data_IF_033157037731
#
_entry.id   IF_033157037731
#
_cell.length_a   1.000
_cell.length_b   1.000
_cell.length_c   1.000
_cell.angle_alpha   90.00
_cell.angle_beta   90.00
_cell.angle_gamma   90.00
#
_symmetry.space_group_name_H-M   'P 1'
#
loop_
_entity.id
_entity.type
_entity.pdbx_description
1 polymer ?
#
# COMPACT_ATOMS: atom_id res chain seq x y z
N UNK A 1 -16.68 -25.93 37.81
CA UNK A 1 -17.10 -25.56 36.70
C UNK A 1 -16.05 -24.67 35.60
N UNK A 2 -15.85 -25.51 34.74
CA UNK A 2 -15.01 -25.05 34.26
C UNK A 2 -15.68 -25.15 32.25
N UNK A 3 -15.97 -23.91 31.54
CA UNK A 3 -16.42 -24.21 30.18
C UNK A 3 -15.41 -24.69 29.87
N UNK A 4 -16.05 -25.72 28.51
CA UNK A 4 -14.87 -26.66 27.47
C UNK A 4 -15.06 -25.48 26.47
N UNK A 5 -13.39 -24.98 26.23
CA UNK A 5 -13.24 -24.33 25.18
C UNK A 5 -13.86 -24.94 23.55
N UNK A 6 -14.44 -24.13 22.97
CA UNK A 6 -14.58 -24.18 21.99
C UNK A 6 -13.21 -24.61 20.54
N UNK A 7 -13.03 -25.53 20.63
CA UNK A 7 -11.71 -25.95 19.14
C UNK A 7 -12.24 -25.42 17.85
N UNK A 8 -11.60 -23.99 18.24
CA UNK A 8 -11.32 -23.65 16.00
C UNK A 8 -10.92 -24.31 15.59
N UNK A 9 -12.32 -25.21 14.42
CA UNK A 9 -11.76 -25.72 13.44
C UNK A 9 -11.49 -25.18 12.11
N UNK A 10 -10.24 -25.55 12.15
CA UNK A 10 -9.09 -24.93 11.55
C UNK A 10 -9.42 -25.84 10.08
N UNK A 11 -10.05 -24.87 9.08
CA UNK A 11 -10.48 -25.70 7.79
C UNK A 11 -9.43 -25.27 7.34
N UNK A 12 -8.21 -26.67 7.11
CA UNK A 12 -7.27 -26.65 5.88
C UNK A 12 -7.89 -26.66 4.55
N UNK A 13 -7.73 -25.81 3.13
CA UNK A 13 -8.25 -26.10 2.39
C UNK A 13 -6.73 -26.47 1.55
N UNK A 14 -7.27 -27.57 0.99
CA UNK A 14 -6.71 -28.94 0.64
C UNK A 14 -6.97 -28.21 -1.16
N UNK A 15 -5.58 -28.09 -1.65
CA UNK A 15 -6.33 -27.71 -3.18
C UNK A 15 -5.44 -28.53 -3.88
N UNK A 16 -6.78 -29.54 -4.52
CA UNK A 16 -6.90 -30.30 -5.52
C UNK A 16 -6.79 -30.03 -6.74
N UNK A 17 -5.91 -31.18 -7.89
CA UNK A 17 -6.36 -30.90 -9.41
C UNK A 17 -7.33 -30.36 -10.02
N UNK A 18 -8.51 -31.13 -8.99
CA UNK A 18 -10.11 -30.41 -9.74
C UNK A 18 -10.33 -28.73 -9.35
N UNK A 19 -9.65 -28.50 -7.97
CA UNK A 19 -9.78 -27.41 -7.70
C UNK A 19 -8.79 -26.18 -8.62
N UNK A 20 -7.64 -26.48 -9.05
CA UNK A 20 -6.74 -25.55 -9.36
C UNK A 20 -6.78 -25.49 -11.17
N UNK A 21 -7.71 -26.58 -11.69
CA UNK A 21 -8.03 -26.74 -12.89
C UNK A 21 -9.87 -25.58 -13.12
N UNK A 22 -10.67 -26.02 -11.56
CA UNK A 22 -11.30 -25.12 -11.93
C UNK A 22 -11.65 -23.57 -11.50
N UNK A 23 -10.66 -23.29 -11.27
CA UNK A 23 -10.08 -21.93 -10.85
C UNK A 23 -10.30 -20.93 -12.23
N UNK A 24 -11.11 -20.29 -11.80
CA UNK A 24 -11.57 -19.12 -12.94
C UNK A 24 -11.15 -17.59 -12.71
N UNK A 25 -10.71 -16.48 -13.09
CA UNK A 25 -11.27 -15.23 -12.90
C UNK A 25 -12.17 -14.67 -12.64
N UNK A 26 -12.35 -14.84 -10.84
CA UNK A 26 -12.90 -14.38 -9.94
C UNK A 26 -13.68 -12.72 -10.52
N UNK A 27 -12.87 -11.67 -10.71
CA UNK A 27 -13.03 -10.39 -11.53
C UNK A 27 -11.92 -10.03 -12.32
N UNK A 28 -12.12 -8.92 -12.64
CA UNK A 28 -11.23 -8.40 -13.62
C UNK A 28 -11.58 -6.59 -13.90
N UNK A 29 -10.62 -5.65 -13.42
CA UNK A 29 -10.76 -4.13 -13.56
C UNK A 29 -9.81 -3.79 -14.81
N UNK A 30 -10.60 -3.38 -16.00
CA UNK A 30 -9.95 -3.07 -17.13
C UNK A 30 -10.02 -1.28 -18.03
N UNK A 31 -10.14 -0.70 -16.81
CA UNK A 31 -10.15 0.70 -17.28
C UNK A 31 -9.16 1.76 -16.40
N UNK A 32 -8.51 1.18 -16.92
CA UNK A 32 -6.77 1.43 -16.66
C UNK A 32 -6.15 1.62 -17.93
N UNK A 33 -5.63 3.08 -18.00
CA UNK A 33 -4.95 3.67 -19.58
C UNK A 33 -3.44 3.85 -19.24
N UNK A 34 -2.79 2.94 -18.56
CA UNK A 34 -1.45 2.60 -17.78
C UNK A 34 -1.30 1.61 -16.92
N UNK A 35 0.17 0.71 -16.92
CA UNK A 35 0.68 0.03 -16.48
C UNK A 35 0.38 0.22 -14.95
N UNK A 36 -0.02 -1.27 -14.16
CA UNK A 36 -0.23 -1.03 -12.71
C UNK A 36 1.16 -1.26 -12.35
N UNK A 37 2.33 -0.17 -11.52
CA UNK A 37 3.05 -0.83 -10.86
C UNK A 37 3.32 -0.95 -9.23
N UNK A 38 1.91 -0.93 -8.82
CA UNK A 38 1.86 -1.34 -7.47
C UNK A 38 0.21 -1.67 -7.08
N UNK A 39 0.46 -2.34 -5.87
CA UNK A 39 -0.65 -2.78 -5.35
C UNK A 39 -0.64 -3.39 -3.86
N UNK A 40 -1.43 -2.73 -2.93
CA UNK A 40 -1.47 -3.46 -1.27
C UNK A 40 -3.29 -3.91 -0.84
N UNK A 41 -3.49 -4.92 -0.20
CA UNK A 41 -4.41 -5.07 0.67
C UNK A 41 -4.33 -4.57 1.83
N UNK A 42 -6.04 -3.71 2.58
CA UNK A 42 -6.21 -3.12 3.87
C UNK A 42 -6.24 -4.72 4.72
N UNK A 43 -5.27 -4.24 5.83
CA UNK A 43 -5.05 -5.25 6.96
C UNK A 43 -6.05 -5.84 7.50
N UNK A 44 -7.27 -4.90 8.07
CA UNK A 44 -8.57 -5.56 8.42
C UNK A 44 -10.01 -5.11 7.53
N UNK A 45 -9.80 -4.81 6.05
CA UNK A 45 -10.97 -5.01 5.22
C UNK A 45 -10.70 -5.59 4.06
N UNK A 46 -12.11 -5.76 3.15
CA UNK A 46 -11.86 -5.95 1.77
C UNK A 46 -10.93 -5.29 0.98
N UNK A 47 -10.97 -4.24 1.53
CA UNK A 47 -10.08 -3.00 0.58
C UNK A 47 -8.95 -3.55 -0.07
N UNK A 48 -8.69 -3.17 -1.50
CA UNK A 48 -7.54 -2.84 -2.26
C UNK A 48 -7.04 -1.57 -2.97
N UNK A 49 -6.12 -1.36 -2.98
CA UNK A 49 -5.67 0.09 -3.42
C UNK A 49 -4.43 -0.24 -4.48
N UNK A 50 -4.26 0.49 -5.57
CA UNK A 50 -4.33 0.25 -6.48
C UNK A 50 -2.81 1.57 -7.20
N UNK A 51 -1.95 1.20 -7.63
CA UNK A 51 -1.16 2.41 -8.53
C UNK A 51 -0.44 2.41 -9.70
N UNK A 52 -0.93 3.18 -10.69
CA UNK A 52 -0.93 2.95 -11.86
C UNK A 52 0.06 4.03 -12.55
N UNK A 53 0.64 3.68 -14.25
CA UNK A 53 1.33 4.89 -14.97
C UNK A 53 0.57 5.96 -15.50
N UNK A 54 -0.89 5.46 -15.30
CA UNK A 54 -1.71 6.77 -15.26
C UNK A 54 -2.00 7.71 -14.63
N UNK A 55 -1.22 8.21 -13.87
CA UNK A 55 -1.38 9.16 -12.87
C UNK A 55 -2.30 8.49 -11.52
N UNK A 56 -2.93 7.51 -11.65
CA UNK A 56 -4.04 7.24 -10.90
C UNK A 56 -3.64 6.56 -9.67
N UNK A 57 -4.83 6.65 -8.72
CA UNK A 57 -4.57 5.83 -7.30
C UNK A 57 -6.34 5.42 -7.29
N UNK A 58 -6.39 3.87 -7.27
CA UNK A 58 -7.55 3.54 -7.40
C UNK A 58 -8.28 2.37 -6.06
N UNK A 59 -9.57 2.92 -5.45
CA UNK A 59 -9.86 1.88 -4.21
C UNK A 59 -10.94 0.57 -4.56
N UNK A 60 -10.75 -0.19 -4.19
CA UNK A 60 -11.74 -1.47 -4.33
C UNK A 60 -12.57 -1.53 -3.47
N UNK A 61 -13.65 -2.47 -3.10
CA UNK A 61 -13.75 -3.28 -2.39
C UNK A 61 -14.13 -5.02 -3.19
N UNK A 62 -13.10 -5.92 -2.86
CA UNK A 62 -12.60 -6.82 -3.65
C UNK A 62 -13.80 -7.97 -3.01
N UNK A 63 -14.27 -7.64 -2.03
CA UNK A 63 -15.83 -8.50 -1.54
C UNK A 63 -17.10 -8.22 -2.38
N UNK A 64 -17.55 -6.80 -2.28
CA UNK A 64 -18.49 -6.93 -3.64
C UNK A 64 -18.56 -6.45 -4.69
N UNK A 65 -16.65 -6.21 -4.92
CA UNK A 65 -16.49 -6.52 -6.57
C UNK A 65 -16.28 -5.26 -7.47
N UNK A 66 -16.27 -3.79 -6.68
CA UNK A 66 -16.79 -2.95 -6.96
C UNK A 66 -15.57 -1.75 -6.68
N UNK A 67 -15.76 -1.27 -8.19
CA UNK A 67 -14.04 0.41 -7.99
C UNK A 67 -15.24 1.12 -7.17
N UNK A 68 -14.66 1.73 -6.14
CA UNK A 68 -15.08 2.76 -4.75
C UNK A 68 -14.58 4.28 -5.65
N UNK A 69 -13.14 4.52 -5.35
CA UNK A 69 -13.02 5.73 -6.12
C UNK A 69 -11.76 5.71 -6.65
N UNK A 70 -11.62 6.55 -7.76
CA UNK A 70 -10.33 7.03 -8.44
C UNK A 70 -9.71 8.12 -8.14
N UNK A 71 -8.19 8.73 -7.52
CA UNK A 71 -7.56 9.49 -7.34
C UNK A 71 -6.51 9.61 -8.66
N UNK A 72 -6.40 10.93 -9.09
CA UNK A 72 -5.20 11.38 -9.82
C UNK A 72 -4.42 12.34 -9.38
N UNK A 73 -3.35 11.52 -9.00
CA UNK A 73 -1.94 12.29 -8.46
C UNK A 73 -1.21 13.33 -9.64
N UNK A 74 -1.93 13.78 -11.06
CA UNK A 74 -1.41 14.51 -11.92
C UNK A 74 0.01 15.56 -11.70
N UNK A 75 0.10 15.76 -10.47
CA UNK A 75 1.10 16.71 -10.14
C UNK A 75 2.69 16.06 -9.81
N UNK A 76 2.40 14.75 -9.76
CA UNK A 76 3.70 13.87 -9.27
C UNK A 76 3.47 12.46 -9.88
N UNK A 77 2.18 12.49 -10.63
CA UNK A 77 2.49 10.87 -10.54
C UNK A 77 2.52 10.17 -9.67
N UNK A 78 2.18 9.45 -9.33
CA UNK A 78 2.37 8.08 -8.31
C UNK A 78 3.04 6.20 -9.03
N UNK A 79 3.76 5.95 -8.43
CA UNK A 79 4.57 4.69 -8.71
C UNK A 79 4.42 3.31 -7.71
N UNK A 80 4.70 3.36 -6.39
CA UNK A 80 4.71 2.54 -5.54
C UNK A 80 3.11 3.32 -4.50
N UNK A 81 2.35 1.97 -3.82
CA UNK A 81 1.26 2.35 -3.21
C UNK A 81 0.89 1.50 -2.19
N UNK A 82 1.03 1.88 -0.26
CA UNK A 82 0.53 0.99 0.48
C UNK A 82 -0.71 1.25 1.78
N UNK A 83 -1.34 0.96 2.12
CA UNK A 83 -2.06 0.53 3.05
C UNK A 83 -1.87 1.66 4.23
N UNK A 84 -2.23 2.18 4.77
CA UNK A 84 -1.37 2.55 6.20
C UNK A 84 -2.42 1.55 7.60
N UNK A 85 -2.51 2.18 8.71
CA UNK A 85 -3.09 0.71 9.38
C UNK A 85 -4.66 1.21 9.40
N UNK A 86 -5.23 2.76 9.10
CA UNK A 86 -6.36 3.69 8.71
C UNK A 86 -6.65 3.40 7.52
N UNK A 87 -8.06 2.89 7.77
CA UNK A 87 -9.01 2.32 6.54
C UNK A 87 -8.77 3.53 5.12
N UNK A 88 -8.70 4.11 5.12
CA UNK A 88 -8.54 5.61 4.03
C UNK A 88 -7.54 6.01 3.98
N UNK A 89 -6.62 5.56 4.25
CA UNK A 89 -5.10 6.38 3.96
C UNK A 89 -4.20 5.65 3.26
N UNK A 90 -3.33 5.75 2.50
CA UNK A 90 -2.37 5.32 2.01
C UNK A 90 -0.90 6.08 1.78
N UNK A 91 -0.16 5.47 2.13
CA UNK A 91 1.00 6.36 1.59
C UNK A 91 1.30 5.77 -0.07
N UNK A 92 2.29 6.95 -0.59
CA UNK A 92 2.33 6.25 -2.10
C UNK A 92 3.90 6.95 -2.10
N UNK A 93 4.39 6.48 -3.53
CA UNK A 93 5.59 7.66 -4.02
C UNK A 93 5.26 7.84 -5.26
N UNK A 94 5.65 8.88 -5.86
CA UNK A 94 6.06 9.62 -6.68
C UNK A 94 6.52 8.60 -7.63
N UNK A 95 6.50 9.54 -9.14
CA UNK A 95 7.11 8.35 -10.07
C UNK A 95 7.68 9.41 -10.52
N UNK A 96 8.47 10.93 -9.98
CA UNK A 96 9.76 11.36 -10.73
C UNK A 96 10.83 11.35 -9.33
N UNK A 97 11.77 10.90 -9.35
CA UNK A 97 12.72 10.40 -8.55
C UNK A 97 13.29 12.04 -7.92
N UNK A 98 12.80 13.34 -8.18
CA UNK A 98 13.64 14.42 -7.50
C UNK A 98 12.68 15.13 -6.82
N UNK A 99 11.33 15.19 -6.01
CA UNK A 99 10.60 15.49 -5.05
C UNK A 99 10.57 15.08 -4.47
N UNK A 100 9.45 15.47 -3.13
CA UNK A 100 9.17 14.57 -2.20
C UNK A 100 8.47 13.14 -2.30
N UNK A 101 9.54 12.27 -2.24
CA UNK A 101 9.02 11.17 -3.52
C UNK A 101 8.15 10.30 -2.39
N UNK A 102 7.79 10.61 -1.27
CA UNK A 102 6.50 9.88 -0.41
C UNK A 102 5.71 10.77 0.12
N UNK A 103 4.48 10.51 -0.19
CA UNK A 103 3.23 11.32 0.27
C UNK A 103 2.54 10.44 1.42
N UNK A 104 1.79 10.77 2.28
CA UNK A 104 0.63 10.40 3.16
C UNK A 104 -0.89 11.21 2.47
N UNK A 105 -1.76 10.08 2.17
CA UNK A 105 -2.88 10.39 1.46
C UNK A 105 -4.60 10.46 1.61
N UNK A 106 -5.38 10.77 2.24
CA UNK A 106 -6.65 10.58 2.83
C UNK A 106 -6.92 10.37 1.34
N UNK A 107 -7.59 8.68 0.94
CA UNK A 107 -8.55 8.45 0.17
C UNK A 107 -10.08 8.90 -0.32
N UNK A 108 -10.14 9.24 1.08
CA UNK A 108 -11.60 10.14 1.30
C UNK A 108 -12.21 11.41 1.30
N UNK A 109 -10.89 12.47 0.68
CA UNK A 109 -11.00 13.60 0.81
C UNK A 109 -10.26 14.26 -0.33
N UNK A 110 -9.40 13.23 -0.72
CA UNK A 110 -7.85 13.69 -1.76
C UNK A 110 -7.32 14.70 -1.02
N UNK A 111 -6.97 14.33 0.22
CA UNK A 111 -6.01 15.09 0.93
C UNK A 111 -4.46 14.99 0.89
N UNK A 112 -3.67 15.52 0.31
CA UNK A 112 -1.87 15.16 0.96
C UNK A 112 -2.34 15.61 2.73
N UNK A 113 -1.67 14.63 3.69
CA UNK A 113 -1.86 14.87 5.17
C UNK A 113 -0.87 14.95 5.25
N UNK A 114 0.56 14.88 4.67
CA UNK A 114 2.23 14.85 4.76
C UNK A 114 2.95 14.53 3.63
N UNK A 115 3.95 14.95 3.95
CA UNK A 115 5.03 15.07 2.89
C UNK A 115 6.21 14.25 3.39
N UNK A 116 6.82 13.33 2.94
CA UNK A 116 8.50 12.70 3.56
C UNK A 116 9.00 12.69 2.82
N UNK A 117 10.58 13.83 2.77
CA UNK A 117 11.86 14.26 2.14
C UNK A 117 12.71 13.05 2.97
N UNK A 118 13.77 12.57 1.97
CA UNK A 118 14.76 12.46 2.34
C UNK A 118 15.58 11.68 1.01
N UNK A 119 14.65 11.02 0.68
CA UNK A 119 15.55 10.05 -0.66
C UNK A 119 15.71 10.67 -2.07
N UNK A 120 16.68 10.84 -2.68
CA UNK A 120 17.61 11.52 -3.78
C UNK A 120 17.95 10.77 -4.75
N UNK A 121 16.55 9.76 -4.96
CA UNK A 121 15.90 9.22 -6.10
C UNK A 121 14.99 8.54 -5.94
N UNK A 122 14.28 7.58 -6.93
CA UNK A 122 12.99 6.79 -6.85
C UNK A 122 13.13 5.74 -5.99
N UNK A 123 11.85 5.99 -5.70
CA UNK A 123 11.78 4.87 -4.53
C UNK A 123 11.07 3.90 -5.37
N UNK A 124 11.91 2.30 -5.03
CA UNK A 124 11.99 1.07 -5.88
C UNK A 124 11.12 -0.13 -4.74
N UNK A 125 10.91 0.43 -2.90
CA UNK A 125 10.08 -0.43 -2.64
C UNK A 125 9.52 0.21 -1.51
N UNK A 126 8.46 -0.49 -0.94
CA UNK A 126 7.54 0.58 0.33
C UNK A 126 6.89 -0.79 1.39
N UNK A 127 7.29 -0.64 2.83
CA UNK A 127 6.63 -1.83 3.09
C UNK A 127 5.88 -0.89 4.59
N UNK A 128 4.53 -1.09 5.02
CA UNK A 128 4.06 -0.78 6.22
C UNK A 128 4.52 -1.41 7.68
N UNK A 129 4.83 -1.21 8.83
CA UNK A 129 4.86 -1.84 9.82
C UNK A 129 3.63 -1.59 10.72
N UNK A 130 2.40 -2.31 10.66
CA UNK A 130 1.08 -1.85 11.02
C UNK A 130 1.14 -2.20 12.68
N UNK A 131 1.76 -2.27 13.13
CA UNK A 131 2.20 -1.81 15.16
C UNK A 131 2.63 -0.53 15.50
N UNK A 132 3.44 -0.21 14.59
CA UNK A 132 4.24 1.40 15.20
C UNK A 132 3.25 2.46 14.47
N UNK A 133 2.50 2.42 13.52
CA UNK A 133 2.64 3.54 12.51
C UNK A 133 3.83 3.76 11.62
N UNK A 134 4.62 3.46 11.30
CA UNK A 134 6.13 3.33 11.10
C UNK A 134 6.07 2.81 9.55
N UNK A 135 6.80 2.94 8.78
CA UNK A 135 6.68 2.59 7.59
C UNK A 135 8.78 2.46 6.93
N UNK A 136 8.84 2.08 5.75
CA UNK A 136 10.07 1.73 5.50
C UNK A 136 10.16 1.74 3.89
N UNK A 137 11.02 2.63 3.66
CA UNK A 137 11.40 2.80 1.82
C UNK A 137 12.44 2.24 1.50
N UNK A 138 12.76 2.01 0.14
CA UNK A 138 14.04 1.70 -0.35
C UNK A 138 14.11 2.32 -1.48
N UNK A 139 15.52 3.30 -1.59
CA UNK A 139 15.70 3.82 -3.13
C UNK A 139 17.00 3.68 -4.01
N UNK A 140 16.64 3.88 -4.82
CA UNK A 140 17.90 4.07 -5.80
C UNK A 140 19.10 4.64 -5.72
N UNK A 141 18.90 5.50 -4.73
CA UNK A 141 20.25 6.63 -3.59
C UNK A 141 20.82 5.59 -3.09
N UNK A 142 20.94 4.24 -2.84
CA UNK A 142 21.30 3.25 -1.99
C UNK A 142 21.39 3.72 -0.61
N UNK A 143 19.86 3.72 -0.17
CA UNK A 143 19.63 4.12 1.66
C UNK A 143 18.26 3.22 1.64
N UNK A 144 17.97 3.19 2.34
CA UNK A 144 16.65 2.42 2.95
C UNK A 144 16.47 3.30 4.27
N UNK A 145 15.46 4.04 4.58
CA UNK A 145 15.05 4.90 4.86
C UNK A 145 13.61 4.18 6.44
N UNK A 146 13.46 4.50 7.43
CA UNK A 146 12.56 4.64 8.58
C UNK A 146 11.92 5.51 8.88
N UNK A 147 10.43 5.74 8.82
CA UNK A 147 9.75 6.70 8.96
C UNK A 147 8.90 6.55 9.90
N UNK A 148 8.41 7.59 10.93
CA UNK A 148 7.25 7.43 11.76
C UNK A 148 6.38 8.53 11.16
N UNK A 149 5.24 8.05 11.10
CA UNK A 149 4.13 8.84 10.42
C UNK A 149 3.23 10.07 11.34
N UNK A 150 3.81 9.95 12.56
CA UNK A 150 3.09 10.94 13.83
C UNK A 150 4.26 12.06 13.96
N UNK A 151 5.73 11.96 13.36
CA UNK A 151 6.16 13.08 13.59
C UNK A 151 6.14 14.21 12.88
N UNK A 152 6.01 14.69 13.24
CA UNK A 152 5.84 16.49 12.73
C UNK A 152 6.51 16.85 11.22
N UNK A 153 7.80 16.35 11.68
CA UNK A 153 8.88 17.13 10.41
C UNK A 153 8.97 15.72 9.80
N UNK A 154 9.69 15.63 8.73
CA UNK A 154 10.39 14.73 7.93
C UNK A 154 11.66 14.14 8.55
N UNK A 155 11.37 12.63 9.51
CA UNK A 155 12.30 11.86 10.12
C UNK A 155 13.82 11.46 8.94
N UNK A 156 14.22 12.13 8.38
CA UNK A 156 15.71 11.57 7.63
C UNK A 156 16.63 10.11 8.36
N UNK A 157 16.77 9.58 7.66
CA UNK A 157 18.47 8.70 8.23
C UNK A 157 17.91 7.72 9.36
N UNK A 158 17.72 7.05 9.35
CA UNK A 158 17.54 5.77 10.92
C UNK A 158 19.00 4.73 9.77
N UNK A 159 20.35 5.28 9.31
CA UNK A 159 21.18 4.22 9.06
C UNK A 159 21.39 3.42 10.13
N UNK A 160 20.97 2.17 10.10
CA UNK A 160 21.58 0.95 10.89
C UNK A 160 23.01 1.52 11.23
N UNK A 161 23.34 1.27 12.33
CA UNK A 161 24.90 1.80 12.67
C UNK A 161 25.29 0.48 12.58
N UNK A 162 26.78 0.81 11.39
CA UNK A 162 27.79 -0.03 11.66
C UNK A 162 28.33 -0.03 13.02
N UNK A 163 28.67 -0.99 13.57
CA UNK A 163 29.30 -1.37 14.84
C UNK A 163 31.29 -0.49 14.97
#
# INVERSE_FOLDING_TARGET
>A
MGTPGEKEEKVSLDLSEEILLSMEVGMSFKDYNGRISSMDFHRASSYLVTASDDESIRLYDVAAGTSLKTINSKKYGVDLVCFTSHPTTVIYSSKNGWDESLRLLSLHDNKYLRYFKGHHDRVVSLSLCPRKDCFISGSLDRTVLLWDQRAEKCQGLLTFFKN
#
